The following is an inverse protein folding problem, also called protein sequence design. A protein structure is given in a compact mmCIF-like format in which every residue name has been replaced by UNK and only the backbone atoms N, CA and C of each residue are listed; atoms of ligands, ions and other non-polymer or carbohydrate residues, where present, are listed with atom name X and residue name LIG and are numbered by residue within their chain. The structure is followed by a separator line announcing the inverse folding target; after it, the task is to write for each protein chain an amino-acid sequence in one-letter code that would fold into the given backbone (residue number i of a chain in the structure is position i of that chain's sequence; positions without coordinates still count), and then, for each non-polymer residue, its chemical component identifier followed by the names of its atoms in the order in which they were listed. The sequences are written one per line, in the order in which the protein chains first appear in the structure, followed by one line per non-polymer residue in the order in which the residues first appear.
data_IF_438963810015
#
_entry.id   IF_438963810015
#
_cell.length_a   1.000
_cell.length_b   1.000
_cell.length_c   1.000
_cell.angle_alpha   90.00
_cell.angle_beta   90.00
_cell.angle_gamma   90.00
#
_symmetry.space_group_name_H-M   'P 1'
#
loop_
_entity.id
_entity.type
_entity.pdbx_description
1 polymer ?
#
# COMPACT_ATOMS: atom_id res chain seq x y z
N UNK A 1 -31.71 11.48 7.80
CA UNK A 1 -31.34 9.89 7.98
C UNK A 1 -30.60 9.83 8.74
N UNK A 2 -31.40 9.20 10.28
CA UNK A 2 -31.09 8.75 11.73
C UNK A 2 -29.94 7.53 11.99
N UNK A 3 -28.89 8.12 11.64
CA UNK A 3 -27.57 6.88 12.11
C UNK A 3 -27.68 6.43 13.67
N UNK A 4 -28.11 5.32 13.96
CA UNK A 4 -27.80 4.84 14.89
C UNK A 4 -26.70 4.89 16.33
N UNK A 5 -27.35 6.52 16.86
CA UNK A 5 -26.09 7.87 17.00
C UNK A 5 -25.10 7.56 18.41
N UNK A 6 -25.34 6.22 19.05
CA UNK A 6 -24.49 6.46 20.60
C UNK A 6 -23.21 5.06 20.14
N UNK A 7 -22.91 3.78 19.80
CA UNK A 7 -21.98 3.34 19.24
C UNK A 7 -21.16 3.57 18.19
N UNK A 8 -21.72 4.77 17.30
CA UNK A 8 -20.75 4.87 16.14
C UNK A 8 -19.94 6.70 16.58
N UNK A 9 -20.98 7.39 17.65
CA UNK A 9 -20.19 8.57 17.81
C UNK A 9 -19.15 8.34 18.72
N UNK A 10 -19.85 7.18 19.77
CA UNK A 10 -18.51 6.32 20.78
C UNK A 10 -16.80 6.32 19.96
N UNK A 11 -17.28 5.56 19.11
CA UNK A 11 -16.15 4.97 17.91
C UNK A 11 -15.29 6.24 17.41
N UNK A 12 -16.53 7.06 17.10
CA UNK A 12 -15.57 8.56 15.71
C UNK A 12 -14.84 9.09 17.00
N UNK A 13 -15.64 9.48 18.13
CA UNK A 13 -14.92 9.98 19.11
C UNK A 13 -13.24 9.44 19.21
N UNK A 14 -13.27 8.36 20.02
CA UNK A 14 -12.16 7.18 20.06
C UNK A 14 -11.36 7.11 19.38
N UNK A 15 -11.49 7.37 17.60
CA UNK A 15 -10.92 7.05 16.82
C UNK A 15 -10.01 8.48 16.41
N UNK A 16 -11.10 9.67 16.19
CA UNK A 16 -10.35 11.05 16.45
C UNK A 16 -9.33 11.43 17.31
N UNK A 17 -9.53 11.15 18.77
CA UNK A 17 -8.33 11.40 19.92
C UNK A 17 -7.48 10.31 19.75
N UNK A 18 -7.08 9.22 19.18
CA UNK A 18 -5.92 8.56 19.55
C UNK A 18 -5.65 7.87 18.09
N UNK A 19 -6.16 8.81 16.98
CA UNK A 19 -5.82 7.80 15.62
C UNK A 19 -4.29 8.14 15.26
N UNK A 20 -3.77 10.05 15.37
CA UNK A 20 -2.32 10.32 15.70
C UNK A 20 -1.35 9.37 16.48
N UNK A 21 -2.13 9.07 17.58
CA UNK A 21 -0.81 8.53 18.71
C UNK A 21 -1.04 6.76 17.97
N UNK A 22 -2.17 6.49 17.49
CA UNK A 22 -1.85 4.76 17.22
C UNK A 22 -1.15 4.36 15.79
N UNK A 23 -0.95 5.76 15.25
CA UNK A 23 0.34 5.44 13.92
C UNK A 23 1.83 5.91 14.42
N UNK A 24 1.93 6.72 15.57
CA UNK A 24 2.61 7.02 15.77
C UNK A 24 3.54 5.57 17.05
N UNK A 25 2.46 4.95 17.02
CA UNK A 25 3.25 3.67 18.27
C UNK A 25 3.14 2.73 17.31
N UNK A 26 2.44 2.26 16.42
CA UNK A 26 2.95 1.46 15.54
C UNK A 26 4.64 1.90 14.64
N UNK A 27 4.36 3.13 14.50
CA UNK A 27 5.54 3.90 13.44
C UNK A 27 6.65 3.02 14.39
N UNK A 28 6.65 3.34 15.64
CA UNK A 28 7.60 3.01 16.80
C UNK A 28 8.12 1.76 17.10
N UNK A 29 7.01 0.80 15.97
CA UNK A 29 6.71 -0.93 16.58
C UNK A 29 8.38 -1.37 15.08
N UNK A 30 8.47 -0.19 14.02
CA UNK A 30 9.13 -0.93 13.53
C UNK A 30 8.65 -0.94 12.02
N UNK A 31 7.11 -0.50 12.10
CA UNK A 31 6.61 -0.94 10.69
C UNK A 31 6.67 0.40 9.68
N UNK A 32 7.00 0.04 8.33
CA UNK A 32 7.44 0.89 7.45
C UNK A 32 6.66 2.04 7.13
N UNK A 33 6.58 3.67 6.92
CA UNK A 33 5.75 4.30 7.10
C UNK A 33 4.62 4.28 5.90
N UNK A 34 5.09 3.82 5.04
CA UNK A 34 3.31 3.87 4.16
C UNK A 34 2.67 2.41 4.15
N UNK A 35 2.90 2.08 5.41
CA UNK A 35 2.10 0.42 5.62
C UNK A 35 1.48 0.80 7.22
N UNK A 36 1.99 1.75 7.64
CA UNK A 36 1.58 2.28 9.42
C UNK A 36 -0.14 2.66 9.09
N UNK A 37 -0.35 3.13 8.03
CA UNK A 37 -2.28 3.70 7.80
C UNK A 37 -3.12 2.21 7.77
N UNK A 38 -2.49 1.24 7.44
CA UNK A 38 -3.13 0.34 7.05
C UNK A 38 -3.13 -1.05 7.96
N UNK A 39 -2.15 -0.66 9.11
CA UNK A 39 -2.17 -1.57 10.53
C UNK A 39 -3.17 -0.95 11.38
N UNK A 40 -2.97 0.52 11.36
CA UNK A 40 -4.05 1.20 12.14
C UNK A 40 -5.39 0.95 11.95
N UNK A 41 -5.95 0.70 10.31
CA UNK A 41 -6.96 0.53 9.68
C UNK A 41 -6.88 -0.82 10.75
N UNK A 42 -6.07 -1.49 10.84
CA UNK A 42 -6.80 -3.43 11.37
C UNK A 42 -6.88 -2.80 12.50
N UNK A 43 -6.60 -1.90 13.03
CA UNK A 43 -6.77 -1.76 14.92
C UNK A 43 -7.89 -1.44 15.41
N UNK A 44 -8.95 -0.26 14.22
CA UNK A 44 -9.36 0.32 14.59
C UNK A 44 -10.71 -0.68 14.05
N UNK A 45 -10.69 -1.40 13.01
CA UNK A 45 -11.70 -2.77 12.63
C UNK A 45 -11.70 -3.96 13.72
N UNK A 46 -10.58 -4.12 14.49
CA UNK A 46 -10.87 -5.20 15.47
C UNK A 46 -11.52 -4.36 16.47
N UNK A 47 -10.92 -3.27 16.93
CA UNK A 47 -12.29 -2.34 18.13
C UNK A 47 -13.63 -2.48 17.73
N UNK A 48 -14.09 -1.87 16.69
CA UNK A 48 -15.03 -1.89 16.13
C UNK A 48 -15.87 -3.20 15.67
N UNK A 49 -15.10 -4.38 15.71
CA UNK A 49 -16.01 -5.58 15.64
C UNK A 49 -16.31 -5.93 17.09
N UNK A 50 -16.09 -5.85 18.08
CA UNK A 50 -16.08 -5.75 19.54
C UNK A 50 -15.98 -4.86 20.66
N UNK A 51 -16.63 -3.40 20.58
CA UNK A 51 -16.42 -2.59 21.17
C UNK A 51 -16.56 -3.23 22.74
N UNK A 52 -17.54 -4.16 22.92
CA UNK A 52 -18.15 -4.06 24.23
C UNK A 52 -16.79 -4.95 25.49
N UNK A 53 -15.78 -5.68 24.37
CA UNK A 53 -14.86 -6.22 25.11
C UNK A 53 -13.71 -5.13 25.96
N UNK A 54 -13.72 -3.78 25.31
CA UNK A 54 -12.96 -3.23 25.98
C UNK A 54 -13.75 -2.76 27.60
N UNK A 55 -12.52 -3.01 28.68
CA UNK A 55 -13.45 -2.75 30.05
C UNK A 55 -13.89 -1.38 30.35
N UNK A 56 -14.59 -0.96 30.79
CA UNK A 56 -15.39 0.44 31.26
C UNK A 56 -14.32 1.25 31.79
N UNK A 57 -12.99 0.60 33.15
CA UNK A 57 -12.14 1.71 33.79
C UNK A 57 -11.01 1.49 33.11
N UNK A 58 -11.10 1.21 32.00
CA UNK A 58 -9.75 0.96 30.86
C UNK A 58 -9.67 2.37 30.07
N UNK A 59 -8.72 2.76 29.89
CA UNK A 59 -8.21 4.05 28.95
C UNK A 59 -8.71 3.71 27.18
N UNK A 60 -9.27 4.24 26.71
CA UNK A 60 -9.00 3.23 24.61
C UNK A 60 -7.93 3.63 24.73
N UNK A 61 -7.17 4.94 24.88
CA UNK A 61 -5.80 4.38 24.34
C UNK A 61 -4.90 3.39 25.02
N UNK A 62 -4.88 3.01 25.87
CA UNK A 62 -4.04 1.68 26.74
C UNK A 62 -4.38 0.54 25.64
N UNK A 63 -5.75 0.52 25.87
CA UNK A 63 -6.23 -0.45 24.63
C UNK A 63 -5.90 -0.76 23.88
N UNK A 64 -6.07 0.25 23.09
CA UNK A 64 -5.94 0.06 21.30
C UNK A 64 -4.35 0.17 20.96
N UNK A 65 -3.74 0.45 22.10
CA UNK A 65 -2.01 -0.18 21.75
C UNK A 65 -1.76 -1.54 22.29
N UNK A 66 -2.65 -2.28 22.82
CA UNK A 66 -2.67 -3.76 23.11
C UNK A 66 -3.60 -4.54 21.74
N UNK A 67 -3.74 -3.60 21.07
CA UNK A 67 -4.44 -4.41 19.71
C UNK A 67 -3.39 -4.02 18.28
N UNK A 68 -2.68 -3.13 18.89
CA UNK A 68 -1.95 -2.41 17.99
C UNK A 68 -0.66 -3.02 17.82
N UNK A 69 -0.24 -4.08 18.98
CA UNK A 69 0.63 -4.56 19.14
C UNK A 69 0.82 -5.92 18.70
N UNK A 70 -0.71 -6.25 18.55
CA UNK A 70 -1.09 -7.67 18.27
C UNK A 70 -1.17 -7.42 16.27
N UNK A 71 -1.53 -6.70 15.81
CA UNK A 71 -1.71 -6.40 14.54
C UNK A 71 -0.21 -6.05 14.14
N UNK A 72 0.44 -5.46 14.56
CA UNK A 72 2.19 -5.56 14.18
C UNK A 72 2.94 -6.52 14.66
N UNK A 73 2.91 -7.70 15.12
CA UNK A 73 2.94 -8.93 15.10
C UNK A 73 2.21 -9.40 14.00
N UNK A 74 1.05 -9.42 13.60
CA UNK A 74 0.77 -10.29 12.84
C UNK A 74 1.16 -9.71 11.58
N UNK A 75 1.75 -8.32 10.81
CA UNK A 75 1.73 -8.00 9.65
C UNK A 75 3.81 -8.39 10.13
N UNK A 76 4.60 -8.05 10.74
CA UNK A 76 5.61 -8.73 10.64
C UNK A 76 5.54 -10.40 10.70
N UNK A 77 4.83 -11.44 11.14
CA UNK A 77 5.01 -12.55 10.76
C UNK A 77 4.03 -12.86 9.25
N UNK A 78 2.97 -12.50 8.97
CA UNK A 78 2.80 -12.34 7.33
C UNK A 78 3.98 -11.87 6.07
N UNK A 79 4.36 -10.66 6.53
CA UNK A 79 5.78 -10.32 5.68
C UNK A 79 7.14 -11.27 5.65
N UNK A 80 6.68 -11.93 6.99
CA UNK A 80 7.84 -12.66 7.43
C UNK A 80 7.69 -14.17 6.36
N UNK A 81 6.56 -14.32 6.16
CA UNK A 81 5.73 -15.71 5.83
C UNK A 81 5.91 -15.32 4.31
N UNK A 82 5.36 -13.71 4.14
CA UNK A 82 5.59 -13.58 2.48
C UNK A 82 6.99 -14.28 1.99
N UNK A 83 6.64 -15.50 0.82
CA UNK A 83 8.07 -15.91 0.73
C UNK A 83 8.59 -15.33 -0.06
N UNK A 84 10.26 -15.37 -0.68
CA UNK A 84 10.55 -14.88 -1.87
C UNK A 84 9.66 -15.19 -2.69
N UNK A 85 8.68 -14.58 -3.17
CA UNK A 85 7.53 -15.01 -3.99
C UNK A 85 7.74 -13.69 -5.04
N UNK A 86 8.14 -12.61 -4.70
CA UNK A 86 9.00 -11.47 -5.75
C UNK A 86 9.99 -11.82 -6.61
N UNK A 87 11.18 -12.72 -5.41
CA UNK A 87 12.17 -13.21 -5.75
C UNK A 87 12.28 -14.34 -7.39
N UNK A 88 10.94 -15.34 -6.57
CA UNK A 88 10.77 -16.11 -7.40
C UNK A 88 10.00 -15.51 -8.70
N UNK A 89 9.15 -15.06 -8.53
CA UNK A 89 8.33 -14.31 -9.92
C UNK A 89 9.35 -13.75 -10.27
N UNK A 90 10.09 -12.87 -10.34
CA UNK A 90 11.33 -12.52 -10.86
C UNK A 90 12.33 -13.37 -11.28
N UNK A 91 12.41 -14.18 -10.79
CA UNK A 91 13.41 -15.83 -11.37
C UNK A 91 12.28 -16.08 -12.50
N UNK A 92 11.20 -16.21 -12.64
CA UNK A 92 10.52 -16.84 -13.24
C UNK A 92 10.35 -15.97 -14.32
N UNK A 93 9.78 -14.88 -14.26
CA UNK A 93 10.14 -13.73 -15.04
C UNK A 93 11.31 -13.83 -16.17
N UNK A 94 12.78 -13.74 -15.49
CA UNK A 94 13.74 -13.74 -15.82
C UNK A 94 14.01 -15.31 -16.66
N UNK A 95 13.31 -16.67 -16.51
CA UNK A 95 13.16 -17.41 -16.78
C UNK A 95 12.24 -17.87 -17.92
N UNK A 96 11.11 -16.88 -18.02
CA UNK A 96 10.73 -16.77 -19.44
C UNK A 96 11.63 -16.40 -20.50
N UNK A 97 12.17 -17.07 -21.67
CA UNK A 97 12.90 -16.66 -22.65
C UNK A 97 12.32 -15.93 -23.33
N UNK A 98 12.92 -14.68 -23.61
CA UNK A 98 12.01 -13.46 -24.39
C UNK A 98 11.61 -14.02 -25.49
N UNK A 99 10.19 -14.52 -25.77
CA UNK A 99 9.39 -14.71 -26.78
C UNK A 99 9.70 -13.80 -27.98
N UNK A 100 10.73 -13.70 -29.19
CA UNK A 100 11.26 -13.02 -29.78
C UNK A 100 9.84 -12.50 -30.23
N UNK A 101 9.42 -11.58 -30.01
CA UNK A 101 8.90 -10.46 -30.50
C UNK A 101 8.71 -9.88 -31.95
N UNK A 102 7.61 -11.20 -32.28
CA UNK A 102 7.29 -10.83 -33.53
C UNK A 102 6.76 -9.78 -33.53
N UNK A 103 6.92 -8.30 -33.10
CA UNK A 103 6.26 -7.24 -33.38
C UNK A 103 6.36 -6.02 -34.59
N UNK A 104 4.58 -7.57 -35.61
CA UNK A 104 4.90 -6.45 -36.80
C UNK A 104 3.75 -5.33 -36.56
N UNK A 105 4.25 -4.92 -35.40
CA UNK A 105 3.47 -3.40 -35.12
C UNK A 105 4.40 -2.38 -35.05
N UNK A 106 5.29 -1.91 -34.24
CA UNK A 106 6.15 -1.10 -34.17
C UNK A 106 6.87 -0.85 -35.14
N UNK A 107 7.24 -2.02 -36.45
CA UNK A 107 8.02 -1.48 -37.71
C UNK A 107 7.32 -0.64 -38.15
N UNK A 108 5.92 -0.47 -38.86
CA UNK A 108 5.49 0.19 -39.56
C UNK A 108 5.29 1.65 -38.80
N UNK A 109 5.92 1.56 -37.16
CA UNK A 109 6.07 2.80 -36.67
C UNK A 109 7.19 4.02 -36.57
N UNK A 110 8.16 2.63 -36.57
CA UNK A 110 9.26 3.18 -36.53
C UNK A 110 9.48 4.10 -37.93
N UNK A 111 9.25 3.02 -39.35
CA UNK A 111 9.67 3.60 -40.53
C UNK A 111 8.42 5.07 -41.06
N UNK A 112 7.41 4.73 -39.97
CA UNK A 112 6.65 6.47 -40.57
C UNK A 112 7.21 7.79 -39.88
N UNK A 113 8.03 7.09 -38.50
CA UNK A 113 8.93 8.29 -37.58
C UNK A 113 10.18 8.53 -38.56
N UNK A 114 10.72 7.21 -38.97
CA UNK A 114 12.14 8.01 -40.19
C UNK A 114 11.58 8.58 -40.69
N UNK A 115 10.63 8.06 -41.46
CA UNK A 115 9.97 9.56 -43.03
C UNK A 115 9.68 10.79 -42.26
N UNK A 116 8.93 10.84 -40.90
CA UNK A 116 9.17 12.39 -40.53
C UNK A 116 9.89 13.00 -40.09
N UNK A 117 11.07 12.20 -39.63
CA UNK A 117 12.68 13.32 -39.47
C UNK A 117 13.17 13.59 -40.78
N UNK A 118 13.52 12.27 -41.77
CA UNK A 118 13.79 12.63 -43.02
C UNK A 118 13.25 13.99 -43.24
N UNK A 119 11.97 14.64 -43.60
CA UNK A 119 11.06 15.91 -43.61
C UNK A 119 11.64 17.20 -42.96
N UNK A 120 12.01 16.99 -41.83
CA UNK A 120 12.67 18.18 -41.41
C UNK A 120 13.67 19.44 -42.11
N UNK A 121 13.95 20.03 -41.66
CA UNK A 121 15.16 20.85 -42.02
C UNK A 121 16.28 21.06 -41.27
N UNK A 122 17.50 20.92 -42.11
CA UNK A 122 18.32 20.39 -41.39
C UNK A 122 18.74 20.70 -40.28
N UNK A 123 18.84 22.27 -39.81
CA UNK A 123 18.86 22.30 -38.32
C UNK A 123 18.29 21.97 -37.27
N UNK A 124 17.25 21.68 -37.69
CA UNK A 124 16.40 20.83 -36.46
C UNK A 124 16.30 19.01 -36.53
N UNK A 125 17.22 18.27 -37.26
CA UNK A 125 17.79 17.11 -37.34
C UNK A 125 19.25 16.98 -37.15
N UNK A 126 20.02 17.74 -36.99
CA UNK A 126 21.10 18.07 -35.92
C UNK A 126 20.88 18.03 -34.40
N UNK A 127 19.50 18.29 -34.00
CA UNK A 127 19.79 18.32 -32.40
C UNK A 127 19.28 17.04 -32.52
N UNK A 128 19.04 16.05 -32.84
CA UNK A 128 18.10 14.97 -32.84
C UNK A 128 19.20 13.65 -32.96
N UNK A 129 20.75 13.86 -33.61
CA UNK A 129 21.94 13.01 -33.69
C UNK A 129 23.01 12.98 -32.19
#
# INVERSE_FOLDING_TARGET
MDLPAAPEARFSRILDETQGLIRAHIAGMGVPVDEVDDVAQEVYLVFARQPERMPADVEPLRWLRGIARNCSHEYFRRRARQPRSLAAIADLLAAVPAAETDEPETAPRVDRLRTCVERLATPHRDLLA
#
